data_IF_690310080922
#
_entry.id   IF_690310080922
#
_cell.length_a   1.000
_cell.length_b   1.000
_cell.length_c   1.000
_cell.angle_alpha   90.00
_cell.angle_beta   90.00
_cell.angle_gamma   90.00
#
_symmetry.space_group_name_H-M   'P 1'
#
loop_
_entity.id
_entity.type
_entity.pdbx_description
1 polymer ?
#
# COMPACT_ATOMS: atom_id res chain seq x y z
N UNK A 1 15.85 36.32 -7.12
CA UNK A 1 14.94 34.97 -6.87
C UNK A 1 13.98 34.25 -7.36
N UNK A 2 14.50 33.31 -8.14
CA UNK A 2 12.90 32.87 -8.90
C UNK A 2 12.39 31.88 -7.88
N UNK A 3 10.69 32.08 -7.75
CA UNK A 3 10.25 31.27 -7.16
C UNK A 3 10.31 30.03 -8.03
N UNK A 4 10.54 28.85 -7.36
CA UNK A 4 9.93 27.46 -7.98
C UNK A 4 8.71 27.66 -7.90
N UNK A 5 8.07 27.86 -9.35
CA UNK A 5 6.17 27.34 -9.10
C UNK A 5 6.03 25.70 -9.23
N UNK A 6 6.14 24.94 -8.20
CA UNK A 6 5.53 23.49 -8.26
C UNK A 6 4.62 23.26 -8.83
N UNK A 7 4.88 22.88 -10.45
CA UNK A 7 3.45 22.30 -10.95
C UNK A 7 4.14 20.97 -10.87
N UNK A 8 2.50 20.04 -11.15
CA UNK A 8 2.40 19.08 -11.08
C UNK A 8 3.69 17.49 -11.95
N UNK A 9 3.83 18.44 -13.16
CA UNK A 9 5.20 17.67 -13.61
C UNK A 9 6.61 18.05 -13.17
N UNK A 10 6.83 18.72 -12.15
CA UNK A 10 7.96 19.08 -11.64
C UNK A 10 7.79 18.11 -10.21
N UNK A 11 6.48 17.95 -9.29
CA UNK A 11 6.58 16.61 -8.81
C UNK A 11 6.58 15.13 -8.65
N UNK A 12 5.88 14.92 -10.18
CA UNK A 12 6.23 13.12 -10.74
C UNK A 12 7.51 13.51 -10.95
N UNK A 13 8.44 14.31 -11.94
CA UNK A 13 9.62 14.20 -12.30
C UNK A 13 10.44 13.84 -10.71
N UNK A 14 10.43 14.75 -9.69
CA UNK A 14 11.24 15.01 -8.47
C UNK A 14 10.75 13.07 -8.00
N UNK A 15 9.45 12.94 -7.45
CA UNK A 15 9.26 11.34 -7.20
C UNK A 15 9.97 10.25 -7.90
N UNK A 16 10.14 10.49 -8.97
CA UNK A 16 10.40 9.58 -10.43
C UNK A 16 11.75 9.46 -9.90
N UNK A 17 12.69 10.89 -10.37
CA UNK A 17 14.14 10.82 -9.44
C UNK A 17 14.57 10.18 -7.94
N UNK A 18 13.85 10.82 -7.05
CA UNK A 18 14.28 9.85 -5.89
C UNK A 18 13.94 8.74 -5.74
N UNK A 19 12.43 7.93 -6.21
CA UNK A 19 12.15 6.65 -6.30
C UNK A 19 13.41 5.58 -6.92
N UNK A 20 14.40 6.10 -8.18
CA UNK A 20 15.29 5.26 -9.29
C UNK A 20 16.10 5.21 -8.58
N UNK A 21 16.89 6.59 -7.93
CA UNK A 21 17.94 6.67 -7.06
C UNK A 21 17.75 5.69 -5.46
N UNK A 22 16.56 5.25 -5.26
CA UNK A 22 16.60 4.32 -3.93
C UNK A 22 17.04 2.85 -4.60
N UNK A 23 16.19 2.35 -5.94
CA UNK A 23 16.18 1.97 -6.33
C UNK A 23 18.31 1.14 -7.06
N UNK A 24 18.44 1.79 -7.25
CA UNK A 24 19.86 2.19 -7.86
C UNK A 24 20.70 2.04 -6.72
N UNK A 25 20.40 2.27 -5.20
CA UNK A 25 21.48 2.48 -4.20
C UNK A 25 21.06 1.53 -3.01
N UNK A 26 20.20 1.08 -3.45
CA UNK A 26 19.68 -0.24 -2.65
C UNK A 26 19.93 -1.30 -3.15
N UNK A 27 19.14 -1.81 -4.83
CA UNK A 27 19.67 -3.06 -5.45
C UNK A 27 18.77 -3.89 -4.99
N UNK A 28 17.04 -3.51 -4.60
CA UNK A 28 16.28 -4.16 -4.01
C UNK A 28 15.94 -5.29 -4.71
N UNK A 29 15.58 -6.59 -4.07
CA UNK A 29 15.48 -7.93 -4.94
C UNK A 29 13.60 -7.43 -5.47
N UNK A 30 13.19 -6.65 -4.83
CA UNK A 30 11.70 -6.10 -4.76
C UNK A 30 11.12 -4.96 -3.85
N UNK A 31 9.91 -4.48 -4.22
CA UNK A 31 9.96 -3.42 -3.49
C UNK A 31 8.06 -3.88 -3.02
N UNK A 32 7.67 -3.63 -2.39
CA UNK A 32 5.92 -3.40 -1.63
C UNK A 32 5.29 -2.44 -1.14
N UNK A 33 4.60 -1.61 -1.59
CA UNK A 33 3.98 -0.62 -1.86
C UNK A 33 2.38 -1.15 -0.52
N UNK A 34 2.74 -0.29 0.53
CA UNK A 34 1.44 -0.54 1.49
C UNK A 34 0.20 0.01 1.50
N UNK A 35 -0.09 0.66 0.46
CA UNK A 35 -1.26 1.12 0.34
C UNK A 35 -0.96 3.18 -0.37
N UNK A 36 -2.48 3.54 -0.57
CA UNK A 36 -2.61 5.17 -1.03
C UNK A 36 -1.32 4.98 -2.32
N UNK A 37 -1.50 3.88 -3.09
CA UNK A 37 -1.17 4.24 -4.46
C UNK A 37 -1.67 5.42 -5.45
N UNK A 38 -2.96 5.14 -5.30
CA UNK A 38 -3.59 6.89 -6.29
C UNK A 38 -4.29 7.54 -5.69
N UNK A 39 -3.91 8.69 -6.28
CA UNK A 39 -4.48 9.97 -5.15
C UNK A 39 -6.53 10.22 -5.41
N UNK A 40 -7.40 9.71 -4.56
CA UNK A 40 -8.54 9.79 -4.21
C UNK A 40 -8.97 8.74 -5.25
N UNK A 41 -8.25 7.64 -5.13
CA UNK A 41 -8.51 6.10 -6.23
C UNK A 41 -9.95 6.20 -5.88
N UNK A 42 -10.40 5.89 -4.59
CA UNK A 42 -11.96 5.48 -4.25
C UNK A 42 -13.20 6.66 -4.57
N UNK A 43 -12.75 7.75 -4.68
CA UNK A 43 -13.68 8.63 -5.15
C UNK A 43 -13.66 9.41 -7.07
N UNK A 44 -12.28 9.08 -7.47
CA UNK A 44 -11.78 9.75 -8.62
C UNK A 44 -13.04 9.91 -9.75
N UNK A 45 -13.56 10.62 -10.26
CA UNK A 45 -13.68 10.29 -11.98
C UNK A 45 -12.74 9.28 -13.20
N UNK A 46 -13.31 8.63 -13.46
CA UNK A 46 -12.63 7.66 -14.91
C UNK A 46 -11.39 8.36 -15.39
N UNK A 47 -11.50 9.80 -15.74
CA UNK A 47 -10.37 10.16 -16.30
C UNK A 47 -9.45 10.87 -15.42
N UNK A 48 -9.88 11.22 -14.14
CA UNK A 48 -8.92 11.02 -12.97
C UNK A 48 -8.25 10.20 -12.41
N UNK A 49 -8.88 9.31 -12.39
CA UNK A 49 -8.72 7.48 -11.96
C UNK A 49 -7.57 7.38 -12.82
N UNK A 50 -7.61 7.68 -14.31
CA UNK A 50 -6.53 6.98 -15.69
C UNK A 50 -5.63 7.70 -15.08
N UNK A 51 -5.27 8.64 -15.08
CA UNK A 51 -4.61 9.76 -15.03
C UNK A 51 -3.26 9.29 -13.63
N UNK A 52 -4.02 9.36 -12.72
CA UNK A 52 -3.40 8.72 -11.03
C UNK A 52 -2.70 7.43 -11.28
N UNK A 53 -3.57 6.85 -12.04
CA UNK A 53 -2.79 5.19 -12.59
C UNK A 53 -1.37 5.82 -13.57
N UNK A 54 -1.68 6.02 -14.56
CA UNK A 54 -0.71 6.33 -15.41
C UNK A 54 0.46 6.80 -15.08
N UNK A 55 0.29 8.06 -14.10
CA UNK A 55 1.19 8.76 -13.14
C UNK A 55 2.24 7.70 -12.21
N UNK A 56 1.80 6.84 -11.37
CA UNK A 56 2.03 6.08 -10.62
C UNK A 56 2.89 4.95 -11.31
N UNK A 57 1.95 4.15 -12.54
CA UNK A 57 2.89 3.37 -13.17
C UNK A 57 4.11 3.98 -13.86
N UNK A 58 4.21 5.67 -14.32
CA UNK A 58 5.77 6.16 -14.79
C UNK A 58 6.38 6.40 -13.73
N UNK A 59 5.69 6.42 -12.24
CA UNK A 59 6.88 7.09 -11.28
C UNK A 59 8.12 5.39 -11.08
N UNK A 60 7.14 4.81 -10.49
CA UNK A 60 6.89 4.03 -9.83
C UNK A 60 7.11 2.27 -10.16
N UNK A 61 6.90 1.89 -11.78
CA UNK A 61 6.77 1.01 -12.19
C UNK A 61 7.76 0.82 -13.48
N UNK A 62 8.51 1.54 -13.45
CA UNK A 62 9.22 2.03 -14.16
C UNK A 62 10.12 0.86 -15.10
N UNK A 63 11.15 -0.33 -14.01
CA UNK A 63 11.82 -0.96 -14.27
C UNK A 63 10.84 -2.68 -13.97
N UNK A 64 10.62 -3.28 -15.77
CA UNK A 64 9.64 -4.69 -15.86
C UNK A 64 10.26 -5.55 -15.15
N UNK A 65 11.23 -5.46 -14.40
CA UNK A 65 11.67 -7.29 -14.08
C UNK A 65 12.34 -6.57 -12.34
N UNK A 66 11.24 -5.55 -11.78
CA UNK A 66 11.33 -5.69 -10.33
C UNK A 66 10.22 -6.12 -10.02
N UNK A 67 10.59 -7.49 -8.97
CA UNK A 67 9.54 -7.64 -8.28
C UNK A 67 8.69 -6.66 -7.53
N UNK A 68 7.65 -6.61 -7.52
CA UNK A 68 6.33 -5.30 -6.87
C UNK A 68 5.71 -6.37 -6.29
N UNK A 69 4.81 -6.29 -5.07
CA UNK A 69 4.07 -6.16 -4.47
C UNK A 69 2.84 -4.87 -4.34
N UNK A 70 1.59 -4.89 -4.60
CA UNK A 70 0.67 -3.88 -4.54
C UNK A 70 -0.38 -3.92 -3.99
N UNK A 71 0.10 -3.43 -2.58
CA UNK A 71 -1.29 -2.90 -1.44
C UNK A 71 -2.26 -2.18 -1.60
N UNK A 72 -3.60 -3.17 -1.80
CA UNK A 72 -4.52 -1.05 -1.86
C UNK A 72 -4.37 -0.18 -0.37
N UNK A 73 -4.51 0.69 -0.40
CA UNK A 73 -5.19 1.68 0.91
C UNK A 73 -6.53 2.01 0.85
N UNK A 74 -7.14 3.06 2.02
CA UNK A 74 -8.24 3.48 1.91
C UNK A 74 -8.62 4.24 0.81
N UNK A 75 -7.16 4.96 0.77
CA UNK A 75 -7.29 5.74 -0.38
C UNK A 75 -7.35 5.51 -2.01
N UNK A 76 -7.25 4.27 -1.85
CA UNK A 76 -7.17 3.67 -3.09
C UNK A 76 -8.80 2.79 -3.38
N UNK A 77 -9.25 2.39 -2.72
CA UNK A 77 -10.99 1.35 -2.72
C UNK A 77 -11.38 1.79 -2.01
N UNK A 78 -11.53 2.56 -0.72
CA UNK A 78 -12.09 2.64 0.32
C UNK A 78 -11.86 1.95 1.69
N UNK A 79 -12.18 2.52 2.83
CA UNK A 79 -11.70 2.00 4.35
C UNK A 79 -12.02 3.38 5.16
N UNK A 80 -11.57 3.31 6.40
CA UNK A 80 -12.41 3.93 7.29
C UNK A 80 -13.62 4.62 7.18
N UNK A 81 -14.80 3.81 7.33
CA UNK A 81 -16.14 4.78 6.85
C UNK A 81 -16.60 4.70 6.00
N UNK A 82 -15.33 4.75 4.75
CA UNK A 82 -16.24 4.60 3.03
C UNK A 82 -16.32 3.39 2.83
N UNK A 83 -17.22 2.71 2.35
CA UNK A 83 -17.36 1.33 1.79
C UNK A 83 -16.64 0.71 0.41
N UNK A 84 -15.80 -0.27 0.76
CA UNK A 84 -15.56 -0.87 -0.09
C UNK A 84 -16.34 -1.69 -1.00
N UNK A 85 -16.23 -1.09 -2.17
CA UNK A 85 -17.20 -1.80 -3.20
C UNK A 85 -16.49 -2.44 -4.09
N UNK A 86 -17.18 -3.88 -4.67
CA UNK A 86 -16.76 -4.88 -5.72
C UNK A 86 -16.35 -3.83 -7.03
N UNK A 87 -16.71 -3.10 -7.63
CA UNK A 87 -16.64 -1.85 -8.18
C UNK A 87 -15.00 -1.57 -8.27
N UNK A 88 -14.65 -0.38 -7.06
CA UNK A 88 -14.12 0.06 -6.54
C UNK A 88 -12.60 -1.03 -6.52
N UNK A 89 -12.93 -2.21 -6.06
CA UNK A 89 -11.54 -3.46 -6.01
C UNK A 89 -11.48 -4.11 -7.78
N UNK A 90 -12.52 -4.17 -8.01
CA UNK A 90 -12.17 -4.50 -9.71
C UNK A 90 -11.80 -3.10 -10.68
N UNK A 91 -12.30 -2.06 -10.45
CA UNK A 91 -11.29 -0.72 -11.09
C UNK A 91 -9.62 -0.81 -10.92
N UNK A 92 -9.66 -0.84 -9.31
CA UNK A 92 -7.95 -0.91 -8.98
C UNK A 92 -6.95 -2.03 -9.49
N UNK A 93 -7.94 -3.23 -9.53
CA UNK A 93 -7.35 -4.73 -10.20
C UNK A 93 -7.03 -4.55 -11.72
N UNK A 94 -7.86 -4.01 -11.92
CA UNK A 94 -7.58 -3.84 -13.32
C UNK A 94 -6.87 -3.11 -14.37
N UNK A 95 -6.60 -2.33 -13.22
CA UNK A 95 -5.41 -0.86 -13.93
C UNK A 95 -4.26 -1.18 -13.27
N UNK A 96 -3.89 -1.56 -12.24
CA UNK A 96 -2.22 -1.83 -11.36
C UNK A 96 -2.41 -3.49 -11.95
N UNK A 97 -0.62 -3.80 -12.13
CA UNK A 97 0.01 -4.95 -12.43
C UNK A 97 -0.59 -6.14 -11.00
N UNK A 98 -1.71 -5.91 -10.12
CA UNK A 98 -1.64 -6.58 -8.96
C UNK A 98 -1.95 -7.64 -9.00
N UNK A 99 -1.19 -9.12 -8.96
CA UNK A 99 -1.48 -10.15 -8.73
C UNK A 99 -2.27 -10.39 -7.29
N UNK A 100 -3.67 -10.88 -7.53
CA UNK A 100 -4.68 -11.41 -6.62
C UNK A 100 -4.26 -12.43 -5.64
N UNK A 101 -3.65 -12.77 -4.86
CA UNK A 101 -3.46 -13.95 -3.83
C UNK A 101 -1.65 -13.69 -3.32
N UNK A 102 -1.92 -14.86 -3.19
CA UNK A 102 -0.28 -15.23 -2.17
C UNK A 102 0.64 -14.87 -3.39
N UNK A 103 2.05 -14.15 -3.04
CA UNK A 103 2.44 -13.40 -3.77
C UNK A 103 4.43 -14.23 -3.10
N UNK A 104 4.74 -15.24 -3.75
CA UNK A 104 6.07 -16.31 -3.87
C UNK A 104 7.40 -15.35 -3.95
N UNK A 105 8.22 -15.04 -3.39
CA UNK A 105 9.27 -14.28 -3.81
C UNK A 105 10.76 -15.43 -3.13
N UNK A 106 11.29 -16.19 -3.80
CA UNK A 106 12.12 -17.44 -2.94
C UNK A 106 11.61 -18.23 -2.09
N UNK A 107 12.06 -17.97 -0.84
CA UNK A 107 12.04 -18.56 0.66
C UNK A 107 10.59 -18.05 1.19
N UNK A 108 10.14 -16.77 0.77
CA UNK A 108 9.06 -15.84 1.27
C UNK A 108 7.72 -15.71 0.39
N UNK A 109 6.43 -16.29 1.19
CA UNK A 109 5.30 -16.20 0.92
C UNK A 109 4.62 -14.77 1.49
N UNK A 110 3.92 -14.05 1.07
CA UNK A 110 3.44 -12.45 1.07
C UNK A 110 1.92 -12.97 1.37
N UNK A 111 1.15 -12.68 1.89
CA UNK A 111 -0.61 -12.58 2.30
C UNK A 111 -1.06 -11.35 2.28
N UNK A 112 -2.46 -10.94 1.80
CA UNK A 112 -2.78 -9.89 2.20
C UNK A 112 -4.69 -10.09 1.93
N UNK A 113 -5.33 -9.48 2.81
CA UNK A 113 -6.80 -9.54 2.85
C UNK A 113 -7.62 -8.83 2.15
N UNK A 114 -7.27 -7.89 0.67
CA UNK A 114 -7.79 -7.90 0.61
C UNK A 114 -9.16 -8.77 -0.42
N UNK A 115 -8.55 -9.85 -0.54
CA UNK A 115 -9.76 -10.48 -0.71
C UNK A 115 -10.73 -11.22 0.21
N UNK A 116 -12.04 -11.35 0.04
CA UNK A 116 -12.99 -11.34 0.98
C UNK A 116 -12.63 -12.70 2.09
N UNK A 117 -13.26 -12.22 3.27
CA UNK A 117 -12.71 -12.61 4.67
C UNK A 117 -12.71 -14.19 4.57
N UNK A 118 -13.95 -14.60 3.48
CA UNK A 118 -14.45 -15.64 3.58
C UNK A 118 -13.89 -16.91 2.95
N UNK A 119 -12.15 -16.37 2.08
CA UNK A 119 -12.05 -17.53 1.22
C UNK A 119 -10.71 -18.57 2.19
N UNK A 120 -10.86 -19.37 2.50
CA UNK A 120 -9.84 -20.34 3.16
C UNK A 120 -9.29 -20.64 2.38
N UNK A 121 -7.71 -19.94 2.27
CA UNK A 121 -6.38 -20.53 1.64
C UNK A 121 -6.08 -21.76 2.37
N UNK A 122 -6.58 -23.00 1.20
CA UNK A 122 -6.24 -23.79 1.32
C UNK A 122 -3.86 -24.33 1.83
N UNK A 123 -3.92 -23.95 3.37
CA UNK A 123 -2.91 -24.37 3.70
C UNK A 123 -2.87 -25.48 3.48
N UNK A 124 -2.27 -25.92 2.77
CA UNK A 124 -1.09 -27.30 2.74
C UNK A 124 -0.04 -27.49 4.06
N UNK A 125 -1.36 -28.50 4.91
CA UNK A 125 -0.26 -28.81 6.09
C UNK A 125 0.75 -29.82 5.71
N UNK A 126 1.85 -29.68 5.47
CA UNK A 126 2.73 -29.55 4.79
C UNK A 126 4.36 -29.03 5.43
N UNK A 127 4.75 -30.13 6.26
CA UNK A 127 6.33 -29.79 6.79
C UNK A 127 7.21 -28.65 6.44
N UNK A 128 7.24 -27.90 7.43
CA UNK A 128 7.76 -26.45 7.97
C UNK A 128 9.67 -26.71 7.11
N UNK A 129 9.15 -26.07 5.91
CA UNK A 129 10.55 -26.01 4.69
C UNK A 129 10.62 -24.97 5.18
N UNK A 130 12.04 -24.03 4.78
CA UNK A 130 12.70 -22.94 5.44
C UNK A 130 11.95 -21.67 4.67
N UNK A 131 10.58 -22.09 5.33
CA UNK A 131 10.09 -20.79 4.37
C UNK A 131 9.38 -19.43 5.16
N UNK A 132 9.33 -18.43 4.77
CA UNK A 132 8.72 -17.14 5.79
C UNK A 132 7.30 -16.79 5.21
N UNK A 133 6.38 -16.55 5.84
CA UNK A 133 5.43 -16.25 5.58
C UNK A 133 5.66 -15.23 6.07
N UNK A 134 5.08 -13.90 5.13
CA UNK A 134 4.87 -12.07 5.62
C UNK A 134 3.32 -11.79 5.47
N UNK A 135 2.37 -11.45 6.24
CA UNK A 135 1.43 -11.06 6.53
C UNK A 135 1.66 -9.48 5.95
N UNK A 136 0.92 -8.69 5.22
CA UNK A 136 1.23 -7.15 4.25
C UNK A 136 -0.07 -6.83 4.25
N UNK A 137 -0.41 -5.65 5.15
CA UNK A 137 -1.72 -4.70 4.65
C UNK A 137 -1.33 -3.28 5.20
N UNK A 138 -2.02 -2.86 4.20
CA UNK A 138 -2.72 -0.88 4.25
C UNK A 138 -2.78 -0.69 6.21
N UNK A 139 -4.04 -1.01 6.63
CA UNK A 139 -4.65 -0.88 7.97
C UNK A 139 -4.34 -1.64 8.68
N UNK A 140 -3.90 -1.44 10.21
CA UNK A 140 -2.93 -1.75 11.06
C UNK A 140 -3.61 -2.87 11.92
N UNK A 141 -3.54 -4.04 12.16
CA UNK A 141 -4.32 -5.53 12.58
C UNK A 141 -4.71 -5.00 13.83
N UNK A 142 -3.79 -4.79 14.73
CA UNK A 142 -4.00 -3.74 15.81
C UNK A 142 -4.17 -2.49 16.19
N UNK A 143 -4.75 -1.80 16.37
CA UNK A 143 -4.80 -0.10 16.56
C UNK A 143 -5.58 -0.25 18.02
N UNK A 144 -5.45 1.53 18.48
CA UNK A 144 -5.75 2.12 19.61
C UNK A 144 -7.62 1.94 19.45
N UNK A 145 -7.83 1.81 18.89
CA UNK A 145 -9.99 1.93 18.61
C UNK A 145 -10.23 0.75 18.12
N UNK A 146 -9.29 -0.41 17.64
CA UNK A 146 -9.90 -1.76 16.95
C UNK A 146 -8.45 -2.82 17.31
N UNK A 147 -9.19 -3.66 17.50
CA UNK A 147 -8.55 -4.98 17.51
C UNK A 147 -9.01 -5.73 16.47
N UNK A 148 -8.42 -5.81 15.05
CA UNK A 148 -9.49 -6.83 14.04
C UNK A 148 -8.11 -7.45 13.41
N UNK A 149 -8.01 -8.59 14.23
CA UNK A 149 -7.37 -10.07 13.74
C UNK A 149 -8.32 -10.76 11.95
N UNK A 150 -8.11 -10.30 10.85
CA UNK A 150 -8.24 -11.54 10.35
C UNK A 150 -8.22 -12.61 10.11
N UNK A 151 -9.34 -13.28 10.05
CA UNK A 151 -9.08 -14.86 9.95
C UNK A 151 -8.01 -15.72 9.08
N UNK A 152 -7.43 -14.65 8.31
CA UNK A 152 -6.55 -14.93 6.97
C UNK A 152 -5.18 -14.85 7.93
N UNK A 153 -5.15 -13.90 8.95
CA UNK A 153 -3.63 -13.62 9.61
C UNK A 153 -3.73 -14.42 11.15
N UNK A 154 -4.31 -15.26 11.59
CA UNK A 154 -5.26 -16.17 12.67
C UNK A 154 -4.13 -17.74 12.02
N UNK A 155 -5.22 -17.74 10.64
CA UNK A 155 -4.64 -19.21 10.10
C UNK A 155 -3.34 -18.84 9.24
N UNK A 156 -2.68 -17.59 8.83
CA UNK A 156 -1.15 -18.09 7.90
C UNK A 156 -0.34 -18.25 8.61
N UNK A 157 -0.30 -18.52 9.56
CA UNK A 157 1.26 -18.74 10.31
C UNK A 157 2.07 -17.99 10.01
N UNK A 158 1.88 -16.18 9.74
CA UNK A 158 2.89 -15.75 9.59
C UNK A 158 3.55 -15.37 10.65
N UNK A 159 5.27 -15.58 10.31
CA UNK A 159 6.06 -15.44 10.93
C UNK A 159 6.14 -13.86 10.94
N UNK A 160 6.24 -12.82 10.42
CA UNK A 160 6.22 -11.49 10.47
C UNK A 160 4.54 -10.51 9.88
N UNK A 161 4.51 -9.49 10.33
CA UNK A 161 3.35 -8.84 9.66
C UNK A 161 3.86 -7.44 9.67
N UNK A 162 3.34 -6.55 8.52
CA UNK A 162 3.61 -5.90 8.28
C UNK A 162 2.17 -4.78 7.45
N UNK A 163 2.69 -3.45 8.72
CA UNK A 163 1.14 -2.65 7.66
C UNK A 163 1.80 -1.21 7.76
N UNK A 164 1.38 -0.20 6.60
CA UNK A 164 1.48 0.62 5.79
C UNK A 164 0.90 1.99 7.06
N UNK A 165 0.02 2.27 7.11
CA UNK A 165 -1.04 3.28 7.83
C UNK A 165 -1.09 3.11 9.29
N UNK A 166 -0.64 4.24 9.84
CA UNK A 166 -1.10 4.09 11.73
C UNK A 166 -1.84 5.75 11.75
N UNK A 167 -3.10 5.43 12.05
CA UNK A 167 -4.00 6.75 12.75
C UNK A 167 -3.43 6.89 14.08
N UNK A 168 -2.81 7.75 14.13
CA UNK A 168 -2.53 8.34 15.48
C UNK A 168 -3.46 9.41 15.97
N UNK A 169 -4.56 8.95 16.06
CA UNK A 169 -5.41 9.97 16.64
C UNK A 169 -4.95 11.07 17.68
N UNK A 170 -4.81 12.28 17.42
CA UNK A 170 -4.51 12.78 18.53
C UNK A 170 -5.70 13.10 19.33
N UNK A 171 -5.82 13.46 20.38
CA UNK A 171 -7.06 13.21 21.26
C UNK A 171 -6.75 14.75 21.11
N UNK A 172 -7.92 15.66 20.24
CA UNK A 172 -8.27 16.74 20.58
C UNK A 172 -9.48 16.85 21.21
N UNK A 173 -8.97 16.72 22.67
CA UNK A 173 -9.89 17.20 23.84
C UNK A 173 -10.16 18.38 23.36
N UNK A 174 -11.39 18.79 23.25
CA UNK A 174 -12.40 19.75 23.09
C UNK A 174 -11.53 21.16 24.69
N UNK A 175 -11.17 22.11 23.78
CA UNK A 175 -11.76 23.15 24.08
C UNK A 175 -11.39 24.89 23.01
N UNK A 176 -12.49 25.41 23.11
CA UNK A 176 -12.07 26.89 22.31
C UNK A 176 -11.82 26.90 20.54
N UNK A 177 -12.75 27.35 20.06
CA UNK A 177 -12.81 28.33 19.53
C UNK A 177 -11.70 28.90 18.24
N UNK A 178 -11.84 28.99 16.94
CA UNK A 178 -11.49 29.89 15.44
C UNK A 178 -9.72 29.37 14.76
N UNK A 179 -10.03 29.17 13.96
CA UNK A 179 -9.85 29.74 12.38
C UNK A 179 -8.19 29.23 12.80
N UNK A 180 -8.11 27.76 11.64
CA UNK A 180 -6.87 27.61 11.06
C UNK A 180 -6.90 26.24 10.96
N UNK A 181 -8.29 25.73 9.76
CA UNK A 181 -8.13 24.23 9.33
C UNK A 181 -7.58 23.86 8.50
N UNK A 182 -6.25 24.51 8.28
CA UNK A 182 -5.47 23.67 6.96
C UNK A 182 -4.74 22.14 7.98
N UNK A 183 -5.45 21.34 8.22
CA UNK A 183 -5.20 20.01 8.25
C UNK A 183 -4.41 19.50 7.10
N UNK A 184 -2.67 19.51 7.10
CA UNK A 184 -1.78 18.66 6.41
C UNK A 184 -1.88 17.36 7.12
N UNK A 185 -2.74 16.43 6.02
CA UNK A 185 -2.83 14.88 6.40
C UNK A 185 -0.87 14.48 5.66
N UNK A 186 -0.30 14.45 6.61
CA UNK A 186 0.90 13.55 6.11
C UNK A 186 0.69 12.71 5.08
N UNK A 187 0.81 12.62 3.75
CA UNK A 187 0.55 11.97 2.94
C UNK A 187 2.15 11.03 2.71
N UNK A 188 2.30 10.10 3.72
CA UNK A 188 3.33 9.18 3.82
C UNK A 188 2.95 7.77 3.45
N UNK A 189 3.64 7.51 2.27
CA UNK A 189 3.37 6.49 1.01
C UNK A 189 4.56 5.53 2.16
N UNK A 190 4.00 4.33 2.39
CA UNK A 190 4.65 3.23 2.84
C UNK A 190 5.53 2.51 2.36
N UNK A 191 7.21 2.81 1.50
CA UNK A 191 7.24 1.66 0.60
C UNK A 191 8.21 1.07 1.67
N UNK A 192 8.29 -0.84 1.77
CA UNK A 192 8.97 -1.61 1.84
C UNK A 192 10.17 -2.09 0.57
N UNK A 193 11.51 -1.94 0.62
CA UNK A 193 12.42 -2.55 -0.04
C UNK A 193 13.03 -3.68 0.65
N UNK A 194 13.11 -4.77 -0.22
CA UNK A 194 13.75 -6.13 0.31
C UNK A 194 14.98 -6.19 -0.34
N UNK A 195 15.63 -6.14 0.40
CA UNK A 195 17.43 -6.43 0.14
C UNK A 195 17.83 -7.61 0.35
N UNK A 196 17.93 -8.93 -0.11
CA UNK A 196 19.20 -10.11 0.19
C UNK A 196 20.71 -9.51 -0.35
N UNK A 197 21.25 -10.32 0.47
CA UNK A 197 22.83 -9.74 0.67
C UNK A 197 23.19 -11.33 0.03
N UNK A 198 23.85 -11.64 -1.29
CA UNK A 198 24.20 -12.77 -1.79
C UNK A 198 25.56 -12.82 -1.29
#
# INVERSE_FOLDING_TARGET
>A
MSKFVINENNITSFLRFYFVKAIQLTKPSGVIFLGDLLDSGDTAQDLDFAYTVSRFKKIFLFEKDLFVILIPGDNDIGGEGVPVTQAKLTRFLSNLPVKLGDYKYKFVNFYSDYKKPEVKHNIMSGSFSNEISVYVSHLPVISHQFIRFPLTLLNSNASLSIHGHLHRITQKNVLHHSILSDLHSSYEKSILMLKQNA
#
